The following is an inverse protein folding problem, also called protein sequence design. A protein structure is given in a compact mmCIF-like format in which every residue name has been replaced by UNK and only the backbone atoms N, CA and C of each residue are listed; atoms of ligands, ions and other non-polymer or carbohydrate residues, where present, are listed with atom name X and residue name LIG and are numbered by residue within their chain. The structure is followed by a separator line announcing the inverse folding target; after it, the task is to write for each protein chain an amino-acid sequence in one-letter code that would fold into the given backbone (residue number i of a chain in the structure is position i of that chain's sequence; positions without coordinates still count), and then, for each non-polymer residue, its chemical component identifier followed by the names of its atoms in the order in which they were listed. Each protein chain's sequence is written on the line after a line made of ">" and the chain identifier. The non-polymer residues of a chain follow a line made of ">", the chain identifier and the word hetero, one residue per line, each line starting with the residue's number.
data_IF_211688122864
#
_entry.id   IF_211688122864
#
_cell.length_a   1.000
_cell.length_b   1.000
_cell.length_c   1.000
_cell.angle_alpha   90.00
_cell.angle_beta   90.00
_cell.angle_gamma   90.00
#
_symmetry.space_group_name_H-M   'P 1'
#
loop_
_entity.id
_entity.type
_entity.pdbx_description
1 polymer ?
#
# COMPACT_ATOMS: atom_id res chain seq x y z
N UNK A 1 5.61 7.31 -20.90
CA UNK A 1 5.47 8.38 -18.93
C UNK A 1 6.73 9.29 -20.02
N UNK A 2 6.52 10.24 -20.02
CA UNK A 2 7.51 11.41 -20.77
C UNK A 2 8.20 11.81 -19.93
N UNK A 3 9.30 12.34 -19.74
CA UNK A 3 10.47 12.52 -18.91
C UNK A 3 9.97 14.80 -18.22
N UNK A 4 10.50 14.90 -17.44
CA UNK A 4 9.34 16.29 -17.27
C UNK A 4 10.06 17.23 -18.16
N UNK A 5 9.83 18.27 -18.46
CA UNK A 5 10.48 19.39 -19.37
C UNK A 5 11.20 20.34 -18.40
N UNK A 6 10.20 20.62 -17.38
CA UNK A 6 11.16 21.46 -15.89
C UNK A 6 11.79 20.97 -15.52
N UNK A 7 11.89 19.57 -14.53
CA UNK A 7 12.86 18.66 -14.63
C UNK A 7 14.30 19.22 -15.64
N UNK A 8 14.15 18.77 -16.97
CA UNK A 8 14.68 19.19 -17.92
C UNK A 8 15.82 20.07 -17.57
N UNK A 9 14.65 21.21 -17.92
CA UNK A 9 15.20 22.88 -17.87
C UNK A 9 16.62 22.96 -16.69
N UNK A 10 15.73 22.53 -15.47
CA UNK A 10 16.48 22.65 -14.04
C UNK A 10 17.90 21.75 -14.49
N UNK A 11 18.09 20.86 -14.67
CA UNK A 11 18.76 19.95 -15.22
C UNK A 11 20.08 20.47 -16.25
N UNK A 12 19.90 20.70 -17.19
CA UNK A 12 20.64 21.68 -17.98
C UNK A 12 21.05 22.85 -17.09
N UNK A 13 20.45 24.23 -16.40
CA UNK A 13 20.79 24.89 -15.79
C UNK A 13 21.91 24.16 -14.82
N UNK A 14 21.60 23.06 -14.07
CA UNK A 14 22.59 22.35 -12.81
C UNK A 14 24.02 22.12 -13.63
N UNK A 15 23.68 21.45 -14.78
CA UNK A 15 25.12 21.13 -15.90
C UNK A 15 26.09 21.91 -16.08
N UNK A 16 25.32 23.09 -16.38
CA UNK A 16 25.85 24.60 -16.90
C UNK A 16 26.90 25.06 -15.88
N UNK A 17 26.29 25.05 -14.60
CA UNK A 17 26.51 25.41 -13.21
C UNK A 17 28.15 24.85 -11.94
N UNK A 18 27.73 23.26 -12.63
CA UNK A 18 28.36 22.04 -12.60
C UNK A 18 30.12 21.60 -13.31
N UNK A 19 29.85 22.51 -14.18
CA UNK A 19 30.60 21.84 -15.23
C UNK A 19 31.00 22.83 -16.59
N UNK A 20 32.47 23.15 -16.41
CA UNK A 20 33.11 24.26 -17.25
C UNK A 20 33.71 23.40 -18.62
N UNK A 21 34.39 22.53 -18.43
CA UNK A 21 34.88 21.81 -19.81
C UNK A 21 34.27 21.55 -20.76
N UNK A 22 33.98 21.76 -22.37
CA UNK A 22 32.82 21.02 -22.76
C UNK A 22 33.26 19.44 -22.78
N UNK A 23 34.75 18.85 -22.46
CA UNK A 23 34.95 17.34 -22.87
C UNK A 23 34.35 16.91 -21.31
N UNK A 24 34.52 17.68 -19.94
CA UNK A 24 33.72 17.00 -18.48
C UNK A 24 32.03 17.16 -18.99
N UNK A 25 31.51 18.08 -19.74
CA UNK A 25 29.73 17.71 -19.87
C UNK A 25 29.70 16.70 -20.82
N UNK A 26 30.25 16.14 -21.99
CA UNK A 26 30.67 15.26 -22.60
C UNK A 26 30.98 13.55 -21.78
N UNK A 27 31.66 13.77 -21.07
CA UNK A 27 31.87 12.62 -20.31
C UNK A 27 30.72 12.68 -18.64
N UNK A 28 30.16 13.41 -18.40
CA UNK A 28 29.14 13.32 -18.15
C UNK A 28 27.67 12.72 -18.66
N UNK A 29 27.66 13.25 -19.52
CA UNK A 29 27.17 11.81 -20.39
C UNK A 29 27.20 10.57 -20.72
N UNK A 30 28.19 10.27 -20.71
CA UNK A 30 28.65 8.84 -21.35
C UNK A 30 28.71 7.92 -19.67
N UNK A 31 29.07 8.95 -18.63
CA UNK A 31 28.63 8.05 -16.95
C UNK A 31 27.31 8.24 -16.76
N UNK A 32 26.65 8.68 -17.48
CA UNK A 32 24.91 8.72 -17.13
C UNK A 32 24.11 7.80 -17.84
N UNK A 33 24.74 6.89 -18.64
CA UNK A 33 24.00 6.11 -19.32
C UNK A 33 23.54 6.75 -20.89
N UNK A 34 24.06 7.36 -21.31
CA UNK A 34 24.47 7.90 -22.68
C UNK A 34 25.13 7.09 -23.14
N UNK A 35 24.68 6.27 -24.74
CA UNK A 35 25.57 5.21 -24.72
C UNK A 35 26.12 6.09 -26.34
N UNK A 36 27.16 5.19 -26.99
CA UNK A 36 28.20 6.13 -27.75
C UNK A 36 27.60 6.49 -29.09
N UNK A 37 26.33 5.93 -28.93
CA UNK A 37 25.69 6.64 -30.41
C UNK A 37 25.09 7.85 -30.10
N UNK A 38 24.68 7.91 -28.58
CA UNK A 38 23.86 9.11 -28.32
C UNK A 38 25.38 10.46 -28.42
N UNK A 39 26.66 9.88 -27.85
CA UNK A 39 27.37 10.93 -27.92
C UNK A 39 28.12 11.52 -29.28
N UNK A 40 27.99 10.36 -30.23
CA UNK A 40 28.22 10.67 -31.87
C UNK A 40 27.37 11.63 -32.38
N UNK A 41 25.69 11.48 -31.78
CA UNK A 41 24.63 12.50 -32.49
C UNK A 41 24.68 13.77 -32.00
N UNK A 42 25.93 14.61 -30.77
CA UNK A 42 26.38 15.53 -30.68
C UNK A 42 26.75 16.47 -31.97
N UNK A 43 27.42 15.34 -32.44
CA UNK A 43 28.80 16.05 -33.87
C UNK A 43 30.12 16.36 -32.74
N UNK A 44 30.70 17.24 -33.83
CA UNK A 44 31.94 17.93 -33.06
C UNK A 44 31.10 19.29 -31.74
N UNK A 45 31.77 18.76 -30.78
CA UNK A 45 31.08 19.73 -30.06
C UNK A 45 31.86 20.54 -28.76
N UNK A 46 33.42 20.55 -29.22
CA UNK A 46 34.46 21.36 -29.69
C UNK A 46 34.23 22.61 -30.18
N UNK A 47 33.47 23.02 -31.23
CA UNK A 47 32.85 23.83 -31.85
C UNK A 47 31.87 24.90 -31.38
N UNK A 48 30.89 24.04 -30.13
CA UNK A 48 29.94 24.13 -29.82
C UNK A 48 30.23 25.14 -28.26
N UNK A 49 28.53 25.88 -28.30
CA UNK A 49 28.40 26.34 -26.92
C UNK A 49 28.21 25.27 -25.82
N UNK A 50 28.45 25.44 -25.07
CA UNK A 50 28.43 24.42 -23.80
C UNK A 50 26.61 23.72 -23.52
N UNK A 51 25.59 25.16 -23.13
CA UNK A 51 24.15 25.05 -23.69
C UNK A 51 23.78 24.12 -24.33
N UNK A 52 24.12 24.59 -25.85
CA UNK A 52 24.32 23.60 -27.12
C UNK A 52 24.15 22.14 -27.24
N UNK A 53 24.98 21.66 -26.17
CA UNK A 53 26.08 20.24 -26.39
C UNK A 53 25.11 19.45 -25.57
N UNK A 54 24.44 20.57 -24.32
CA UNK A 54 23.86 19.80 -23.65
C UNK A 54 22.19 19.82 -24.31
N UNK A 55 21.72 20.81 -25.20
CA UNK A 55 20.64 20.90 -25.83
C UNK A 55 20.52 19.86 -26.99
N UNK A 56 21.20 19.74 -27.67
CA UNK A 56 21.47 18.71 -28.77
C UNK A 56 21.31 17.14 -27.83
N UNK A 57 21.94 16.99 -26.82
CA UNK A 57 21.71 15.70 -26.47
C UNK A 57 20.66 15.74 -25.72
N UNK A 58 19.98 16.20 -25.03
CA UNK A 58 18.48 16.48 -24.61
C UNK A 58 17.48 16.14 -25.72
N UNK A 59 17.67 16.95 -26.40
CA UNK A 59 16.84 16.53 -27.94
C UNK A 59 17.01 15.49 -28.62
N UNK A 60 18.33 14.85 -28.36
CA UNK A 60 18.73 13.38 -29.33
C UNK A 60 17.71 12.54 -28.57
N UNK A 61 18.28 12.81 -26.63
CA UNK A 61 17.31 11.87 -26.07
C UNK A 61 15.69 11.72 -26.06
N UNK A 62 15.34 12.85 -26.19
CA UNK A 62 13.87 13.24 -26.52
C UNK A 62 13.10 12.30 -27.68
N UNK A 63 13.58 11.92 -28.79
CA UNK A 63 13.73 11.28 -29.88
C UNK A 63 13.52 10.12 -30.00
N UNK A 64 14.10 9.22 -28.89
CA UNK A 64 14.30 7.92 -28.53
C UNK A 64 12.76 7.02 -28.26
N UNK A 65 12.80 6.30 -28.26
CA UNK A 65 11.44 5.10 -28.56
C UNK A 65 10.63 5.42 -26.73
N UNK A 66 11.40 5.23 -25.98
CA UNK A 66 11.53 5.50 -24.44
C UNK A 66 11.86 6.84 -24.49
N UNK A 67 11.92 7.97 -24.89
CA UNK A 67 11.64 9.60 -24.96
C UNK A 67 13.24 9.64 -23.77
N UNK A 68 13.93 8.77 -24.31
CA UNK A 68 15.57 8.90 -22.81
C UNK A 68 15.45 8.86 -21.36
N UNK A 69 14.28 8.21 -21.37
CA UNK A 69 14.07 8.04 -20.01
C UNK A 69 15.11 7.69 -18.54
N UNK A 70 15.24 6.61 -19.20
CA UNK A 70 16.27 6.10 -18.39
C UNK A 70 17.73 7.09 -18.24
N UNK A 71 18.24 7.83 -19.18
CA UNK A 71 19.10 8.81 -19.36
C UNK A 71 18.77 9.83 -18.65
N UNK A 72 17.53 10.36 -18.86
CA UNK A 72 17.43 11.46 -18.30
C UNK A 72 17.40 11.13 -16.41
N UNK A 73 16.90 9.71 -16.04
CA UNK A 73 16.89 9.49 -14.71
C UNK A 73 18.53 9.17 -13.82
N UNK A 74 18.89 8.84 -14.61
CA UNK A 74 20.41 8.56 -14.70
C UNK A 74 21.21 9.83 -13.94
N UNK A 75 21.39 10.75 -14.96
CA UNK A 75 21.70 12.29 -15.07
C UNK A 75 21.21 12.96 -13.93
N UNK A 76 19.54 13.00 -13.58
CA UNK A 76 19.06 13.54 -12.58
C UNK A 76 19.86 12.79 -11.01
N UNK A 77 20.01 11.81 -10.91
CA UNK A 77 20.74 10.99 -9.97
C UNK A 77 21.71 11.36 -9.66
N UNK A 78 22.71 11.52 -10.61
CA UNK A 78 23.75 12.11 -10.34
C UNK A 78 24.58 13.86 -9.56
N UNK A 79 23.26 14.35 -10.76
CA UNK A 79 22.88 15.93 -10.26
C UNK A 79 22.65 16.04 -8.54
N UNK A 80 21.56 15.63 -8.42
CA UNK A 80 20.70 15.78 -7.05
C UNK A 80 22.17 14.89 -5.57
N UNK A 81 22.70 14.18 -6.29
CA UNK A 81 23.69 13.56 -5.23
C UNK A 81 25.20 14.22 -5.28
N UNK A 82 25.43 15.25 -6.40
CA UNK A 82 26.47 16.11 -6.85
C UNK A 82 27.59 16.56 -5.39
N UNK A 83 28.48 15.71 -4.84
CA UNK A 83 29.72 16.42 -4.02
C UNK A 83 30.78 17.10 -4.10
N UNK A 84 31.56 16.89 -5.99
CA UNK A 84 32.28 17.25 -6.32
C UNK A 84 32.37 18.53 -6.68
N UNK A 85 33.58 19.12 -6.18
CA UNK A 85 33.74 20.87 -7.01
C UNK A 85 35.15 20.94 -7.40
N UNK A 86 35.37 21.06 -8.38
CA UNK A 86 36.77 21.26 -8.97
C UNK A 86 37.30 22.77 -8.63
N UNK A 87 38.33 22.41 -8.05
CA UNK A 87 38.36 24.00 -7.08
C UNK A 87 39.42 25.07 -8.18
N UNK A 88 39.93 24.07 -9.45
CA UNK A 88 40.68 24.92 -10.79
C UNK A 88 39.31 26.00 -11.06
N UNK A 89 38.63 25.37 -11.64
CA UNK A 89 36.76 26.10 -11.92
C UNK A 89 36.08 27.08 -10.86
N UNK A 90 36.42 26.28 -9.85
CA UNK A 90 35.26 27.25 -8.85
C UNK A 90 36.38 28.58 -7.83
N UNK A 91 37.77 28.14 -6.88
CA UNK A 91 38.40 28.53 -6.66
C UNK A 91 39.27 29.53 -7.58
N UNK A 92 39.99 28.46 -8.70
CA UNK A 92 41.36 29.92 -9.50
C UNK A 92 40.92 30.54 -10.00
N UNK A 93 40.37 29.73 -11.24
CA UNK A 93 40.09 30.54 -12.73
C UNK A 93 38.10 31.29 -12.30
N UNK A 94 37.21 30.43 -11.11
CA UNK A 94 36.36 31.66 -11.14
C UNK A 94 35.25 31.66 -12.15
N UNK A 95 35.15 30.74 -12.67
CA UNK A 95 34.49 30.43 -14.05
C UNK A 95 33.05 30.24 -13.35
N UNK A 96 33.04 29.10 -12.79
CA UNK A 96 31.69 28.73 -11.70
C UNK A 96 31.80 29.11 -10.43
N UNK A 97 30.81 29.59 -9.57
CA UNK A 97 30.32 29.56 -8.38
C UNK A 97 29.96 28.90 -8.01
N UNK A 98 30.30 28.42 -6.68
CA UNK A 98 29.66 27.25 -5.52
C UNK A 98 28.37 27.73 -5.45
N UNK A 99 27.96 28.51 -4.89
CA UNK A 99 26.91 29.02 -4.21
C UNK A 99 25.64 28.89 -5.07
N UNK A 100 26.17 29.47 -6.64
CA UNK A 100 25.09 29.13 -7.72
C UNK A 100 25.20 27.74 -7.77
N UNK A 101 25.45 27.03 -7.67
CA UNK A 101 25.78 25.41 -7.99
C UNK A 101 25.11 24.53 -6.86
N UNK A 102 25.06 25.17 -5.87
CA UNK A 102 24.65 23.86 -4.20
C UNK A 102 23.40 24.89 -4.11
N UNK A 103 22.86 26.12 -4.84
CA UNK A 103 21.51 26.52 -5.04
C UNK A 103 20.89 25.97 -6.24
N UNK A 104 21.61 25.51 -7.32
CA UNK A 104 21.28 24.63 -8.37
C UNK A 104 20.64 23.25 -8.21
N UNK A 105 21.36 22.41 -7.41
CA UNK A 105 21.24 21.53 -7.13
C UNK A 105 20.19 20.86 -5.75
N UNK A 106 19.89 22.19 -5.08
CA UNK A 106 19.17 21.90 -3.96
C UNK A 106 17.45 22.45 -4.70
N UNK A 107 17.14 23.39 -5.92
CA UNK A 107 16.81 22.82 -6.42
C UNK A 107 15.57 22.19 -7.27
N UNK A 108 16.66 21.26 -7.80
CA UNK A 108 16.60 19.89 -8.23
C UNK A 108 16.22 19.03 -7.00
N UNK A 109 16.25 18.80 -6.38
CA UNK A 109 15.95 18.10 -5.29
C UNK A 109 14.46 18.46 -4.84
N UNK A 110 14.10 19.89 -4.90
CA UNK A 110 12.41 19.52 -4.57
C UNK A 110 12.08 19.89 -5.53
N UNK A 111 12.03 19.82 -6.99
CA UNK A 111 11.31 19.45 -8.13
C UNK A 111 11.33 17.91 -8.11
N UNK A 112 12.33 17.17 -7.76
CA UNK A 112 12.17 15.62 -7.42
C UNK A 112 11.02 15.70 -6.23
N UNK A 113 11.42 16.40 -5.16
CA UNK A 113 10.33 15.71 -3.94
C UNK A 113 8.63 16.40 -3.84
N UNK A 114 8.56 17.54 -4.72
CA UNK A 114 7.20 17.89 -5.14
C UNK A 114 6.58 16.74 -6.31
N UNK A 115 7.38 16.15 -7.35
CA UNK A 115 6.71 15.17 -8.03
C UNK A 115 6.30 14.09 -7.32
N UNK A 116 7.43 13.40 -6.38
CA UNK A 116 7.31 12.34 -6.16
C UNK A 116 6.09 12.71 -5.05
N UNK A 117 5.72 13.36 -4.63
CA UNK A 117 4.41 13.07 -3.52
C UNK A 117 3.23 13.26 -4.36
N UNK A 118 3.43 14.35 -5.55
CA UNK A 118 2.41 14.27 -6.68
C UNK A 118 1.88 12.89 -7.17
N UNK A 119 2.67 12.17 -7.56
CA UNK A 119 2.54 10.91 -8.17
C UNK A 119 1.65 9.54 -6.67
N UNK A 120 2.44 10.15 -5.96
CA UNK A 120 2.17 8.85 -4.83
C UNK A 120 0.06 9.34 -3.97
N UNK A 121 0.04 10.58 -4.38
CA UNK A 121 -1.56 11.11 -3.95
C UNK A 121 -2.16 10.76 -5.09
N UNK A 122 -1.52 10.84 -6.35
CA UNK A 122 -2.44 10.21 -7.41
C UNK A 122 -2.87 8.92 -7.95
N UNK A 123 -1.74 8.03 -6.91
CA UNK A 123 -1.29 6.58 -7.13
C UNK A 123 -2.69 6.79 -5.59
N UNK A 124 -2.50 6.95 -4.65
CA UNK A 124 -3.71 6.84 -3.69
C UNK A 124 -5.18 6.92 -4.06
N UNK A 125 -5.08 8.31 -4.49
CA UNK A 125 -6.33 8.88 -4.94
C UNK A 125 -7.39 7.45 -6.51
N UNK A 126 -6.40 7.48 -7.40
CA UNK A 126 -6.66 6.24 -8.09
C UNK A 126 -7.45 4.76 -7.28
N UNK A 127 -6.13 4.29 -6.46
CA UNK A 127 -6.61 2.99 -5.71
C UNK A 127 -7.97 3.18 -4.70
N UNK A 128 -8.43 4.65 -4.13
CA UNK A 128 -9.82 4.92 -3.79
C UNK A 128 -10.63 4.77 -4.56
N UNK A 129 -10.65 5.62 -5.71
CA UNK A 129 -11.58 5.60 -6.81
C UNK A 129 -11.91 3.88 -7.35
N UNK A 130 -10.63 3.46 -7.53
CA UNK A 130 -10.70 2.06 -8.69
C UNK A 130 -11.61 0.95 -7.25
N UNK A 131 -11.30 1.12 -5.77
CA UNK A 131 -11.96 0.46 -4.88
C UNK A 131 -13.41 0.92 -4.38
N UNK A 132 -14.09 2.10 -4.75
CA UNK A 132 -14.90 2.95 -4.63
C UNK A 132 -15.89 2.32 -5.73
N UNK A 133 -15.08 2.06 -6.80
CA UNK A 133 -16.25 1.75 -8.86
C UNK A 133 -16.49 0.40 -8.32
N UNK A 134 -15.52 -0.29 -7.75
CA UNK A 134 -15.86 -2.02 -7.57
C UNK A 134 -16.69 -2.67 -6.78
N UNK A 135 -17.43 -1.83 -5.33
CA UNK A 135 -18.09 -1.92 -4.59
C UNK A 135 -18.92 -0.79 -4.68
N UNK A 136 -20.36 -0.73 -4.80
CA UNK A 136 -21.80 0.05 -4.57
C UNK A 136 -21.35 0.43 -3.04
N UNK A 137 -21.34 1.64 -2.71
CA UNK A 137 -21.40 2.16 -2.00
C UNK A 137 -23.11 1.52 -0.81
N UNK A 138 -22.92 0.61 -0.52
CA UNK A 138 -23.24 -0.56 0.36
C UNK A 138 -23.88 0.63 1.62
N UNK A 139 -24.80 0.67 2.00
CA UNK A 139 -25.17 1.53 3.51
C UNK A 139 -24.75 0.78 4.61
N UNK A 140 -24.97 0.92 5.48
CA UNK A 140 -25.53 -0.24 6.88
C UNK A 140 -26.70 -0.48 7.10
N UNK A 141 -28.09 0.39 6.73
CA UNK A 141 -29.08 -0.37 6.20
C UNK A 141 -29.32 -1.59 5.28
N UNK A 142 -28.60 -1.11 4.11
CA UNK A 142 -28.02 -1.91 3.06
C UNK A 142 -27.82 -3.56 3.57
N UNK A 143 -26.61 -3.72 4.44
CA UNK A 143 -26.26 -4.98 4.84
C UNK A 143 -27.04 -5.41 5.74
N UNK A 144 -27.22 -4.98 6.68
CA UNK A 144 -28.54 -5.25 7.51
C UNK A 144 -29.37 -5.89 6.85
N UNK A 145 -30.08 -5.46 5.79
CA UNK A 145 -31.45 -5.97 4.97
C UNK A 145 -30.80 -7.29 4.25
N UNK A 146 -30.03 -7.38 4.18
CA UNK A 146 -28.90 -8.47 3.54
C UNK A 146 -28.88 -9.27 3.92
N UNK A 147 -27.99 -9.19 5.80
CA UNK A 147 -27.73 -9.99 6.93
C UNK A 147 -29.30 -10.69 6.98
N UNK A 148 -30.13 -10.08 7.41
CA UNK A 148 -31.99 -10.66 7.85
C UNK A 148 -32.13 -11.22 6.46
N UNK A 149 -32.20 -10.89 5.59
CA UNK A 149 -32.79 -12.02 4.39
C UNK A 149 -32.04 -12.93 4.34
N UNK A 150 -30.81 -13.31 4.86
CA UNK A 150 -29.84 -14.49 5.05
C UNK A 150 -30.56 -15.69 6.10
N UNK A 151 -30.82 -14.23 7.84
CA UNK A 151 -31.14 -15.17 8.48
C UNK A 151 -32.69 -16.10 7.93
N UNK A 152 -33.65 -15.41 7.63
CA UNK A 152 -34.46 -15.54 6.99
C UNK A 152 -34.65 -16.98 5.85
N UNK A 153 -33.75 -17.31 5.53
CA UNK A 153 -33.39 -18.53 4.89
C UNK A 153 -34.19 -18.02 3.26
N UNK A 154 -34.02 -17.44 2.78
CA UNK A 154 -34.03 -16.64 1.23
C UNK A 154 -32.87 -17.34 0.80
N UNK A 155 -32.33 -17.31 0.81
CA UNK A 155 -30.57 -18.20 -0.21
C UNK A 155 -30.50 -19.73 1.30
N UNK A 156 -30.15 -20.54 0.38
CA UNK A 156 -29.86 -21.44 0.73
C UNK A 156 -28.01 -22.13 0.24
N UNK A 157 -27.57 -23.52 0.97
CA UNK A 157 -26.74 -24.34 1.29
C UNK A 157 -25.36 -23.04 0.94
N UNK A 158 -24.21 -23.29 0.28
CA UNK A 158 -23.12 -22.50 0.06
C UNK A 158 -23.12 -21.37 -0.25
N UNK A 159 -24.17 -20.97 -0.84
CA UNK A 159 -24.35 -19.61 -1.23
C UNK A 159 -24.54 -18.38 0.24
N UNK A 160 -25.47 -19.36 1.35
CA UNK A 160 -24.86 -18.30 2.63
C UNK A 160 -23.60 -17.95 2.64
N UNK A 161 -22.71 -18.57 2.99
CA UNK A 161 -21.75 -18.57 3.32
C UNK A 161 -20.43 -17.63 2.52
N UNK A 162 -20.77 -17.34 1.29
CA UNK A 162 -20.29 -16.36 0.45
C UNK A 162 -21.06 -15.11 0.39
N UNK A 163 -22.17 -14.66 0.66
CA UNK A 163 -22.89 -13.76 0.35
C UNK A 163 -22.66 -13.37 1.94
N UNK A 164 -22.30 -14.11 3.11
CA UNK A 164 -21.77 -13.76 4.63
C UNK A 164 -20.30 -13.16 4.48
N UNK A 165 -19.18 -13.10 3.30
CA UNK A 165 -18.17 -12.64 3.34
C UNK A 165 -18.44 -11.62 3.10
N UNK A 166 -18.98 -11.56 1.58
CA UNK A 166 -19.68 -10.35 1.18
C UNK A 166 -19.95 -9.45 1.91
N UNK A 167 -20.83 -9.54 2.73
CA UNK A 167 -20.82 -8.85 4.00
C UNK A 167 -20.19 -8.17 4.80
N UNK A 168 -19.34 -9.29 5.30
CA UNK A 168 -17.99 -8.81 6.05
C UNK A 168 -17.42 -7.76 5.33
N UNK A 169 -16.55 -8.22 3.99
CA UNK A 169 -15.84 -7.57 3.50
C UNK A 169 -16.44 -5.71 3.37
N UNK A 170 -17.78 -6.01 2.95
CA UNK A 170 -18.50 -4.54 2.59
C UNK A 170 -18.84 -3.85 4.23
N UNK A 171 -18.72 -4.45 5.20
CA UNK A 171 -18.72 -3.83 6.26
C UNK A 171 -17.43 -3.29 7.18
N UNK A 172 -16.11 -3.99 6.58
CA UNK A 172 -14.72 -4.01 6.46
C UNK A 172 -14.11 -2.42 6.18
N UNK A 173 -14.97 -2.58 4.88
CA UNK A 173 -14.75 -1.07 4.12
C UNK A 173 -15.51 0.52 3.97
N UNK A 174 -16.49 -0.39 4.90
CA UNK A 174 -17.18 0.90 5.19
C UNK A 174 -17.04 1.39 6.75
N UNK A 175 -16.17 0.72 7.47
CA UNK A 175 -15.63 1.27 8.18
C UNK A 175 -14.10 1.40 7.91
N UNK A 176 -13.51 1.56 6.73
CA UNK A 176 -12.57 2.61 6.46
C UNK A 176 -11.18 1.51 6.90
N UNK A 177 -11.55 0.07 7.00
CA UNK A 177 -10.54 -0.78 7.11
C UNK A 177 -9.77 -1.25 6.20
N UNK A 178 -8.51 -1.15 5.85
CA UNK A 178 -7.55 -2.09 4.77
C UNK A 178 -7.86 -3.45 5.08
N UNK A 179 -8.81 -4.47 3.36
CA UNK A 179 -9.11 -5.64 3.19
C UNK A 179 -8.08 -6.14 2.37
N UNK A 180 -8.07 -7.57 2.43
CA UNK A 180 -7.50 -8.36 1.21
C UNK A 180 -8.44 -9.07 1.07
N UNK A 181 -9.12 -9.36 -0.24
CA UNK A 181 -9.93 -10.24 -0.83
C UNK A 181 -9.80 -11.70 -0.72
N UNK A 182 -10.61 -13.08 -0.78
CA UNK A 182 -10.22 -13.72 -0.53
C UNK A 182 -8.86 -14.59 -1.49
N UNK A 183 -8.14 -15.36 -0.79
CA UNK A 183 -6.94 -16.10 -1.51
C UNK A 183 -6.57 -17.54 -0.87
N UNK A 184 -6.07 -18.25 -1.82
CA UNK A 184 -4.84 -18.97 -1.32
C UNK A 184 -3.59 -19.18 -1.32
N UNK A 185 -3.10 -20.27 -0.77
CA UNK A 185 -1.84 -20.45 0.38
C UNK A 185 -1.37 -21.52 0.39
N UNK A 186 -0.52 -22.37 -0.63
CA UNK A 186 -0.68 -24.09 -0.46
C UNK A 186 -1.39 -24.74 -0.36
N UNK A 187 -2.48 -24.11 -1.08
CA UNK A 187 -3.90 -25.41 -1.47
C UNK A 187 -4.83 -24.68 -0.32
N UNK A 188 -4.26 -23.99 0.96
CA UNK A 188 -5.42 -23.37 1.61
C UNK A 188 -6.04 -22.46 1.16
N UNK A 189 -7.20 -22.34 1.45
CA UNK A 189 -8.47 -20.95 1.46
C UNK A 189 -8.33 -20.53 2.66
N UNK A 190 -8.19 -19.06 2.64
CA UNK A 190 -8.54 -18.27 3.40
C UNK A 190 -9.81 -17.04 2.70
N UNK A 191 -10.66 -16.54 3.97
CA UNK A 191 -11.74 -15.80 2.97
C UNK A 191 -11.80 -14.38 3.68
N UNK A 192 -10.25 -14.10 3.22
CA UNK A 192 -9.93 -12.36 3.51
C UNK A 192 -9.02 -12.28 4.74
N UNK A 193 -8.60 -11.04 4.64
CA UNK A 193 -8.02 -10.62 5.78
C UNK A 193 -8.24 -9.20 6.49
N UNK A 194 -8.16 -7.89 7.30
CA UNK A 194 -8.38 -7.43 7.73
C UNK A 194 -7.51 -6.13 8.35
N UNK A 195 -6.85 -5.10 7.71
CA UNK A 195 -5.74 -4.66 8.65
C UNK A 195 -6.60 -3.74 9.87
N UNK A 196 -6.68 -4.05 11.02
CA UNK A 196 -6.57 -3.37 11.82
C UNK A 196 -5.77 -2.82 12.97
N UNK A 197 -5.67 -1.23 13.08
CA UNK A 197 -4.57 -1.11 13.83
C UNK A 197 -2.92 -1.23 13.91
N UNK A 198 -2.46 -1.27 12.57
CA UNK A 198 -1.27 -1.84 12.35
C UNK A 198 -1.13 -3.01 11.77
N UNK A 199 -1.98 -3.92 12.30
CA UNK A 199 -2.04 -5.77 12.62
C UNK A 199 -2.43 -6.36 11.36
N UNK A 200 -2.46 -7.49 11.10
CA UNK A 200 -3.32 -8.42 9.66
C UNK A 200 -3.81 -9.21 10.78
N UNK A 201 -5.59 -9.40 10.56
CA UNK A 201 -6.19 -10.37 11.07
C UNK A 201 -6.57 -11.38 9.82
N UNK A 202 -6.19 -12.48 9.53
CA UNK A 202 -7.03 -13.24 9.01
C UNK A 202 -8.41 -13.68 9.36
N UNK A 203 -9.77 -14.00 8.38
CA UNK A 203 -10.65 -14.03 8.63
C UNK A 203 -11.09 -15.17 8.30
N UNK A 204 -12.32 -16.18 8.67
CA UNK A 204 -12.86 -17.37 8.42
C UNK A 204 -14.58 -16.78 8.77
N UNK A 205 -15.16 -17.01 7.85
CA UNK A 205 -16.47 -16.78 8.17
C UNK A 205 -17.62 -18.02 7.48
N UNK A 206 -18.08 -18.52 9.21
CA UNK A 206 -19.40 -19.86 8.72
C UNK A 206 -20.33 -19.60 9.03
N UNK A 207 -21.30 -19.86 7.98
CA UNK A 207 -22.72 -20.04 8.22
C UNK A 207 -23.14 -21.35 8.49
N UNK A 208 -22.94 -21.76 9.40
CA UNK A 208 -23.13 -23.37 9.55
C UNK A 208 -23.54 -23.62 11.43
N UNK A 209 -24.31 -24.75 11.51
CA UNK A 209 -24.72 -24.79 12.58
C UNK A 209 -23.49 -24.77 13.74
N UNK A 210 -23.95 -24.24 15.21
CA UNK A 210 -22.75 -24.05 16.42
C UNK A 210 -22.08 -25.28 16.54
N UNK A 211 -22.72 -26.46 16.49
CA UNK A 211 -22.26 -28.17 16.58
C UNK A 211 -20.79 -28.33 15.40
N UNK A 212 -20.93 -27.71 13.97
CA UNK A 212 -20.47 -27.99 12.77
C UNK A 212 -19.55 -26.83 12.73
N UNK A 213 -19.56 -25.76 13.50
CA UNK A 213 -18.85 -24.33 13.29
C UNK A 213 -17.26 -24.83 14.11
N UNK A 214 -17.11 -25.78 15.38
CA UNK A 214 -16.36 -26.18 15.91
C UNK A 214 -15.17 -26.68 15.27
N UNK A 215 -15.44 -27.35 14.58
CA UNK A 215 -14.24 -28.41 13.60
C UNK A 215 -13.42 -27.35 13.33
N UNK A 216 -14.33 -26.50 12.39
CA UNK A 216 -13.16 -24.87 11.38
C UNK A 216 -12.80 -24.56 12.31
N UNK A 217 -12.97 -23.99 13.88
CA UNK A 217 -12.65 -22.86 14.55
C UNK A 217 -11.32 -23.60 15.11
N UNK A 218 -11.12 -25.08 15.43
CA UNK A 218 -9.88 -25.29 16.03
C UNK A 218 -8.78 -25.17 14.28
N UNK A 219 -9.17 -25.84 13.35
CA UNK A 219 -8.58 -26.20 11.99
C UNK A 219 -8.05 -24.20 12.16
N UNK A 220 -8.57 -23.25 11.53
CA UNK A 220 -8.93 -21.96 11.66
C UNK A 220 -7.49 -21.77 12.93
N UNK A 221 -7.91 -21.89 14.15
CA UNK A 221 -6.46 -21.71 15.71
C UNK A 221 -5.90 -22.68 15.30
N UNK A 222 -5.23 -23.72 14.77
CA UNK A 222 -4.45 -24.17 14.02
C UNK A 222 -3.19 -22.88 13.36
N UNK A 223 -3.97 -22.77 12.08
CA UNK A 223 -3.42 -22.00 10.98
C UNK A 223 -2.95 -21.00 11.21
N UNK A 224 -3.24 -19.56 12.51
CA UNK A 224 -2.97 -18.84 12.46
C UNK A 224 -1.83 -18.97 13.08
N UNK A 225 -1.95 -20.18 14.39
CA UNK A 225 -0.29 -19.81 15.13
C UNK A 225 0.65 -20.40 14.25
N UNK A 226 0.14 -20.94 12.97
CA UNK A 226 1.10 -20.88 11.98
C UNK A 226 2.22 -19.79 11.48
N UNK A 227 1.66 -19.04 11.18
CA UNK A 227 1.78 -17.46 10.64
C UNK A 227 2.83 -16.64 11.78
N UNK A 228 3.49 -15.93 10.96
CA UNK A 228 4.38 -15.16 11.56
C UNK A 228 3.44 -13.45 12.54
N UNK A 229 3.45 -13.59 13.33
CA UNK A 229 2.35 -12.90 13.91
C UNK A 229 0.97 -13.17 13.59
N UNK A 230 0.62 -14.52 13.46
CA UNK A 230 -0.55 -15.04 13.38
C UNK A 230 -1.57 -14.20 13.85
N UNK A 231 -2.85 -13.76 13.72
CA UNK A 231 -4.05 -13.03 14.50
C UNK A 231 -5.21 -13.48 13.23
N UNK A 232 -6.41 -13.86 14.20
CA UNK A 232 -7.63 -14.07 13.15
C UNK A 232 -8.94 -13.89 13.94
N UNK A 233 -9.54 -13.81 12.95
CA UNK A 233 -11.36 -13.53 13.24
C UNK A 233 -11.81 -14.32 12.64
N UNK A 234 -12.87 -15.61 13.62
CA UNK A 234 -13.23 -16.25 13.49
C UNK A 234 -14.73 -15.89 13.28
N UNK A 235 -15.50 -16.05 12.55
CA UNK A 235 -16.65 -15.73 12.65
C UNK A 235 -18.16 -16.62 12.32
N UNK A 236 -18.84 -16.82 13.10
CA UNK A 236 -19.97 -18.26 12.87
C UNK A 236 -21.47 -17.33 14.12
N UNK A 237 -22.36 -17.28 12.62
CA UNK A 237 -23.87 -16.80 13.22
C UNK A 237 -24.10 -17.51 14.04
N UNK A 238 -24.07 -18.74 14.12
CA UNK A 238 -24.91 -19.27 15.43
C UNK A 238 -24.16 -19.72 16.70
N UNK A 239 -23.09 -18.74 16.77
CA UNK A 239 -22.01 -19.15 17.68
C UNK A 239 -21.05 -20.26 17.74
N UNK A 240 -20.48 -20.26 19.20
CA UNK A 240 -19.47 -21.21 19.82
C UNK A 240 -19.95 -22.30 20.90
N UNK A 241 -19.16 -23.51 21.00
CA UNK A 241 -19.44 -24.08 22.42
C UNK A 241 -18.77 -23.44 23.21
N UNK A 242 -19.16 -23.67 24.63
CA UNK A 242 -18.38 -23.33 25.52
C UNK A 242 -17.35 -24.33 26.18
N UNK A 243 -17.30 -25.76 25.48
CA UNK A 243 -16.20 -26.64 24.96
C UNK A 243 -15.22 -26.05 23.95
N UNK A 244 -15.74 -25.51 23.28
CA UNK A 244 -14.48 -24.51 22.09
C UNK A 244 -13.66 -23.76 22.62
N UNK A 245 -14.60 -23.04 22.97
CA UNK A 245 -13.24 -21.35 23.75
C UNK A 245 -13.27 -22.03 24.59
N UNK A 246 -13.61 -22.91 25.68
CA UNK A 246 -12.56 -23.60 26.86
C UNK A 246 -11.08 -24.04 26.56
N UNK A 247 -11.17 -25.04 25.15
CA UNK A 247 -10.57 -25.58 25.18
C UNK A 247 -9.44 -25.19 24.23
N UNK A 248 -9.98 -24.40 23.75
CA UNK A 248 -8.66 -22.71 22.77
C UNK A 248 -8.22 -22.01 23.99
N UNK A 249 -9.21 -21.67 24.40
CA UNK A 249 -8.12 -21.04 26.10
C UNK A 249 -7.23 -21.85 26.69
N UNK A 250 -7.59 -22.60 27.00
CA UNK A 250 -6.83 -23.86 27.69
C UNK A 250 -5.55 -24.45 27.48
N UNK A 251 -5.53 -24.51 25.83
CA UNK A 251 -4.49 -24.60 24.97
C UNK A 251 -3.43 -23.55 24.20
N UNK A 252 -4.07 -22.04 24.91
CA UNK A 252 -3.15 -20.86 24.72
C UNK A 252 -3.30 -20.62 23.10
N UNK A 253 -4.51 -21.22 22.39
CA UNK A 253 -4.56 -20.55 21.38
C UNK A 253 -5.64 -19.25 21.38
N UNK A 254 -5.12 -17.88 22.09
CA UNK A 254 -6.05 -16.86 22.18
C UNK A 254 -5.53 -15.68 21.36
N UNK A 255 -5.28 -16.06 19.95
CA UNK A 255 -4.74 -15.11 18.79
C UNK A 255 -6.04 -14.82 17.53
N UNK A 256 -7.32 -16.38 18.08
CA UNK A 256 -8.08 -16.25 17.30
C UNK A 256 -9.07 -15.64 18.33
N UNK A 257 -9.60 -14.25 17.68
CA UNK A 257 -11.08 -13.43 18.12
C UNK A 257 -12.50 -14.27 17.80
N UNK A 258 -13.41 -14.62 18.47
CA UNK A 258 -14.67 -14.91 17.72
C UNK A 258 -16.06 -13.78 18.01
N UNK A 259 -16.25 -14.12 16.66
CA UNK A 259 -17.44 -12.81 16.75
C UNK A 259 -18.88 -14.26 16.00
N UNK A 260 -19.47 -13.15 16.67
CA UNK A 260 -20.95 -14.36 16.14
C UNK A 260 -22.22 -13.09 15.49
N UNK A 261 -23.44 -14.11 14.87
CA UNK A 261 -24.72 -12.96 14.34
C UNK A 261 -25.36 -12.37 15.51
N UNK A 262 -25.11 -12.28 17.21
CA UNK A 262 -25.58 -11.25 17.90
C UNK A 262 -24.54 -10.30 17.63
N UNK A 263 -23.24 -10.19 17.88
CA UNK A 263 -21.99 -8.93 17.37
C UNK A 263 -21.95 -8.46 16.28
N UNK A 264 -22.79 -9.11 15.07
CA UNK A 264 -22.98 -8.63 13.95
C UNK A 264 -23.94 -7.91 13.65
N UNK A 265 -25.02 -8.18 14.53
CA UNK A 265 -26.11 -7.67 14.54
C UNK A 265 -26.24 -6.16 15.01
N UNK A 266 -25.29 -6.41 16.05
CA UNK A 266 -25.68 -4.83 17.02
C UNK A 266 -24.54 -3.98 16.13
N UNK A 267 -23.66 -4.37 15.25
CA UNK A 267 -22.84 -3.41 14.61
C UNK A 267 -23.80 -2.99 13.57
N UNK A 268 -24.19 -3.87 12.62
CA UNK A 268 -25.36 -3.31 11.13
C UNK A 268 -26.25 -3.07 11.90
N UNK A 269 -26.86 -2.75 12.88
CA UNK A 269 -28.06 -1.58 13.49
C UNK A 269 -27.40 -0.25 14.11
N UNK A 270 -25.82 -0.39 14.23
CA UNK A 270 -25.63 1.11 14.48
C UNK A 270 -24.82 1.05 16.11
N UNK A 271 -25.46 0.27 16.43
CA UNK A 271 -25.28 0.49 18.32
C UNK A 271 -24.01 0.68 18.41
N UNK A 272 -22.84 0.06 17.70
CA UNK A 272 -21.28 0.27 17.83
C UNK A 272 -20.48 -0.02 16.65
N UNK A 273 -19.62 0.65 16.23
CA UNK A 273 -18.72 0.79 15.08
C UNK A 273 -18.09 -0.37 15.08
N UNK A 274 -17.94 -1.20 14.10
CA UNK A 274 -16.81 -2.50 13.52
C UNK A 274 -15.95 -2.50 14.36
N UNK A 275 -14.95 -0.90 13.85
CA UNK A 275 -13.53 -0.88 14.64
C UNK A 275 -14.13 -0.85 15.95
N UNK A 276 -14.96 -0.26 16.83
CA UNK A 276 -15.25 -0.35 18.63
C UNK A 276 -15.16 -1.79 18.83
N UNK A 277 -16.01 -2.22 17.90
CA UNK A 277 -16.61 -4.09 18.59
C UNK A 277 -15.33 -4.93 18.81
N UNK A 278 -14.27 -5.05 16.98
CA UNK A 278 -13.26 -5.66 17.37
C UNK A 278 -12.01 -4.74 18.72
N UNK A 279 -12.03 -3.82 18.72
CA UNK A 279 -10.63 -2.89 19.56
C UNK A 279 -11.39 -3.72 21.23
N UNK A 280 -13.14 -3.45 21.46
CA UNK A 280 -13.17 -4.22 22.34
C UNK A 280 -12.76 -5.91 22.67
N UNK A 281 -13.23 -6.28 21.90
CA UNK A 281 -12.71 -8.04 21.97
C UNK A 281 -11.67 -8.24 22.02
N UNK A 282 -10.44 -7.58 21.19
CA UNK A 282 -8.93 -7.51 20.81
C UNK A 282 -8.32 -7.52 22.25
N UNK A 283 -9.04 -6.56 23.00
CA UNK A 283 -8.72 -5.87 24.45
C UNK A 283 -8.50 -7.12 25.27
N UNK A 284 -10.09 -7.57 25.50
CA UNK A 284 -10.54 -8.82 25.74
C UNK A 284 -9.52 -9.95 25.95
N UNK A 285 -9.35 -10.32 24.68
CA UNK A 285 -8.55 -11.34 24.79
C UNK A 285 -6.92 -10.90 24.85
N UNK A 286 -6.17 -9.89 24.76
CA UNK A 286 -4.94 -9.64 25.19
C UNK A 286 -4.91 -9.19 26.73
N UNK A 287 -5.98 -8.65 27.23
CA UNK A 287 -5.72 -8.16 28.75
C UNK A 287 -6.57 -9.62 29.65
N UNK A 288 -7.02 -10.28 29.07
CA UNK A 288 -8.17 -11.56 29.95
C UNK A 288 -7.92 -12.64 29.42
N UNK A 289 -7.30 -12.60 28.64
CA UNK A 289 -7.33 -14.27 27.71
C UNK A 289 -8.79 -14.82 27.01
N UNK A 290 -10.08 -13.62 27.18
CA UNK A 290 -11.21 -13.99 27.21
C UNK A 290 -11.55 -13.76 25.30
N UNK A 291 -11.69 -14.79 24.15
CA UNK A 291 -11.82 -14.51 23.20
C UNK A 291 -13.19 -14.26 22.40
N UNK A 292 -14.05 -15.03 23.55
CA UNK A 292 -15.57 -14.55 22.94
C UNK A 292 -15.99 -14.24 24.47
N UNK A 293 -16.61 -13.06 24.04
CA UNK A 293 -17.00 -11.85 24.97
C UNK A 293 -18.40 -11.35 23.84
N UNK A 294 -19.10 -10.46 24.23
CA UNK A 294 -20.47 -10.29 24.40
C UNK A 294 -19.79 -8.39 23.83
N UNK A 295 -20.43 -8.03 22.41
CA UNK A 295 -20.00 -6.18 22.18
C UNK A 295 -20.26 -5.44 23.09
N UNK A 296 -21.26 -5.18 23.59
CA UNK A 296 -21.90 -4.22 24.15
C UNK A 296 -21.70 -4.28 25.91
N UNK A 297 -21.49 -5.64 26.27
CA UNK A 297 -21.78 -5.73 28.00
C UNK A 297 -20.16 -5.51 28.44
N UNK A 298 -19.30 -6.75 27.45
CA UNK A 298 -18.30 -6.95 27.61
C UNK A 298 -17.85 -8.07 28.39
N UNK A 299 -19.16 -8.64 28.52
CA UNK A 299 -19.14 -10.09 29.37
C UNK A 299 -18.71 -10.92 28.32
N UNK A 300 -18.26 -12.35 29.30
CA UNK A 300 -17.82 -13.54 28.61
C UNK A 300 -19.59 -14.34 28.00
N UNK A 301 -19.45 -14.60 26.91
CA UNK A 301 -20.78 -15.28 26.27
C UNK A 301 -20.16 -16.97 26.73
N UNK A 302 -21.67 -17.20 26.85
CA UNK A 302 -21.98 -19.11 26.86
C UNK A 302 -22.36 -19.30 25.88
#
# INVERSE_FOLDING_TARGET
>A
MSFPSDIKNAMRDCILKLLWPKDDIVAFFKSNSCTSSDIKAIGDHKTMNRSAIIDTMFNQLSKKPDEGLGQFRAMLQSLINWTHFDPYYFDNLKKLNKADAERSISHLKQLQELRDHKIQEQRKERERKESEAKFPSNTLPDLKAKFVSLLQGKVVGARRGYDLEEILQSLAKLSNLDITEPFRVNGEQIDGSIKFDGEHYLVEAKWQDKAVANEGAYQFAGKIEGKMYGRGLFVSIHGFSDHVVSSLVAGKAIKTIFIDGADLIVVLEGFIGFPDMLNKKIKAAQTKGLIYIDAMTGKQKQ
#
